data_IF_130753988698
#
_entry.id   IF_130753988698
#
_cell.length_a   1.000
_cell.length_b   1.000
_cell.length_c   1.000
_cell.angle_alpha   90.00
_cell.angle_beta   90.00
_cell.angle_gamma   90.00
#
_symmetry.space_group_name_H-M   'P 1'
#
loop_
_entity.id
_entity.type
_entity.pdbx_description
1 polymer ?
#
# COMPACT_ATOMS: atom_id res chain seq x y z
N UNK A 1 -41.59 -35.25 -33.03
CA UNK A 1 -41.02 -34.09 -33.00
C UNK A 1 -40.83 -34.02 -31.93
N UNK A 2 -39.15 -33.86 -32.06
CA UNK A 2 -38.39 -33.20 -31.00
C UNK A 2 -37.96 -31.82 -31.44
N UNK A 3 -37.80 -30.81 -30.38
CA UNK A 3 -36.61 -30.01 -30.66
C UNK A 3 -36.10 -29.70 -29.44
N UNK A 4 -35.49 -30.30 -28.46
CA UNK A 4 -34.98 -30.00 -27.18
C UNK A 4 -33.55 -28.51 -27.42
N UNK A 5 -33.90 -27.58 -26.92
CA UNK A 5 -33.27 -26.14 -27.52
C UNK A 5 -31.83 -26.18 -26.27
N UNK A 6 -30.55 -26.94 -26.86
CA UNK A 6 -29.54 -26.57 -26.46
C UNK A 6 -29.12 -25.61 -25.88
N UNK A 7 -28.39 -24.76 -24.67
CA UNK A 7 -27.89 -24.30 -23.96
C UNK A 7 -26.50 -24.13 -24.62
N UNK A 8 -25.97 -22.27 -25.02
CA UNK A 8 -24.45 -21.96 -25.88
C UNK A 8 -23.31 -22.52 -24.90
N UNK A 9 -22.97 -23.65 -25.25
CA UNK A 9 -21.22 -23.66 -24.37
C UNK A 9 -20.76 -22.61 -24.32
N UNK A 10 -20.08 -22.06 -23.21
CA UNK A 10 -19.20 -21.06 -23.35
C UNK A 10 -17.72 -21.71 -23.88
N UNK A 11 -17.00 -21.27 -24.95
CA UNK A 11 -15.73 -21.18 -25.35
C UNK A 11 -15.11 -20.78 -24.94
N UNK A 12 -13.75 -21.33 -24.55
CA UNK A 12 -12.89 -20.29 -23.80
C UNK A 12 -12.18 -19.99 -24.79
N UNK A 13 -11.34 -18.57 -24.89
CA UNK A 13 -10.65 -17.86 -25.89
C UNK A 13 -9.50 -18.14 -25.45
N UNK A 14 -8.28 -18.78 -26.04
CA UNK A 14 -7.45 -19.07 -25.91
C UNK A 14 -6.64 -17.61 -25.90
N UNK A 15 -6.10 -16.86 -25.76
CA UNK A 15 -5.05 -15.68 -25.42
C UNK A 15 -3.38 -16.21 -25.43
N UNK A 16 -3.11 -15.79 -26.92
CA UNK A 16 -1.37 -16.26 -26.87
C UNK A 16 -0.57 -15.47 -26.44
N UNK A 17 0.07 -16.35 -25.43
CA UNK A 17 1.53 -15.85 -24.77
C UNK A 17 2.21 -14.64 -25.43
N UNK A 18 2.76 -13.62 -25.48
CA UNK A 18 3.48 -12.67 -25.88
C UNK A 18 3.88 -12.49 -24.84
N UNK A 19 5.67 -12.45 -24.36
CA UNK A 19 6.47 -12.18 -23.29
C UNK A 19 7.00 -10.88 -23.49
N UNK A 20 6.56 -9.92 -22.79
CA UNK A 20 7.58 -8.63 -22.12
C UNK A 20 7.75 -8.63 -20.99
N UNK A 21 8.02 -8.88 -19.59
CA UNK A 21 9.21 -8.37 -19.10
C UNK A 21 9.76 -7.33 -18.67
N UNK A 22 9.19 -7.52 -17.49
CA UNK A 22 9.51 -6.30 -15.96
C UNK A 22 8.72 -6.82 -15.07
N UNK A 23 9.10 -7.72 -14.40
CA UNK A 23 8.82 -7.96 -12.70
C UNK A 23 8.03 -7.37 -12.22
N UNK A 24 7.99 -6.32 -11.78
CA UNK A 24 7.57 -5.50 -10.78
C UNK A 24 5.78 -5.81 -10.16
N UNK A 25 5.52 -6.05 -9.35
CA UNK A 25 4.50 -6.26 -8.49
C UNK A 25 4.05 -5.39 -7.95
N UNK A 26 2.48 -5.41 -8.61
CA UNK A 26 1.15 -4.13 -8.24
C UNK A 26 0.40 -4.34 -7.41
N UNK A 27 -0.02 -3.97 -6.09
CA UNK A 27 -0.95 -3.73 -5.62
C UNK A 27 -2.29 -2.71 -5.49
N UNK A 28 -3.38 -2.94 -5.66
CA UNK A 28 -4.60 -2.28 -5.08
C UNK A 28 -5.55 -2.09 -4.77
N UNK A 29 -5.90 -1.17 -3.50
CA UNK A 29 -7.08 -1.58 -2.38
C UNK A 29 -8.02 -0.53 -2.88
N UNK A 30 -9.17 -1.21 -2.94
CA UNK A 30 -10.68 -1.51 -3.22
C UNK A 30 -11.81 -1.33 -2.08
N UNK A 31 -11.82 -0.83 -1.11
CA UNK A 31 -12.69 -0.40 -0.08
C UNK A 31 -14.03 0.74 0.11
N UNK A 32 -15.03 -0.08 0.61
CA UNK A 32 -16.03 1.81 1.05
C UNK A 32 -15.60 1.70 2.51
N UNK A 33 -16.30 3.15 2.64
CA UNK A 33 -15.85 3.91 3.71
C UNK A 33 -17.27 3.33 4.86
N UNK A 34 -16.88 3.35 6.11
CA UNK A 34 -17.75 3.81 7.46
C UNK A 34 -17.09 3.45 8.66
N UNK A 35 -16.56 4.75 9.48
CA UNK A 35 -16.29 5.38 10.45
C UNK A 35 -16.62 4.58 11.61
N UNK A 36 -15.99 4.23 12.77
CA UNK A 36 -16.36 4.47 14.20
C UNK A 36 -15.25 4.18 14.85
N UNK A 37 -14.93 5.14 16.01
CA UNK A 37 -13.97 5.33 16.61
C UNK A 37 -14.52 5.51 18.53
N UNK A 38 -13.29 5.43 19.26
CA UNK A 38 -13.70 5.39 20.85
C UNK A 38 -13.19 3.93 21.45
N UNK A 39 -12.33 3.52 22.39
CA UNK A 39 -11.78 4.36 23.60
C UNK A 39 -10.67 4.28 24.26
N UNK A 40 -9.91 4.79 24.94
CA UNK A 40 -8.84 5.19 26.22
C UNK A 40 -8.40 4.13 27.10
N UNK A 41 -7.26 4.22 27.73
CA UNK A 41 -6.69 4.69 28.58
C UNK A 41 -5.50 3.89 29.13
N UNK A 42 -4.29 4.09 29.23
CA UNK A 42 -3.55 4.98 30.45
C UNK A 42 -2.60 3.48 30.86
N UNK A 43 -1.34 4.30 32.11
CA UNK A 43 -0.30 3.46 32.69
C UNK A 43 0.93 3.60 32.09
N UNK A 44 2.15 4.04 33.24
CA UNK A 44 3.66 4.53 33.11
C UNK A 44 4.60 3.63 33.11
N UNK A 45 5.88 4.34 33.19
CA UNK A 45 7.09 4.16 34.12
C UNK A 45 7.79 3.30 33.21
N UNK A 46 9.37 3.49 32.58
CA UNK A 46 10.14 2.87 33.28
C UNK A 46 11.82 3.66 32.63
N UNK A 47 12.78 4.35 33.16
CA UNK A 47 13.76 5.08 32.49
C UNK A 47 14.46 4.04 32.10
N UNK A 48 15.05 4.65 30.73
CA UNK A 48 16.43 3.60 30.36
C UNK A 48 17.06 5.03 29.59
N UNK A 49 18.20 5.54 30.03
CA UNK A 49 18.88 6.61 29.54
C UNK A 49 20.21 6.24 28.39
N UNK A 50 19.31 6.16 27.11
CA UNK A 50 20.26 6.00 25.68
C UNK A 50 20.18 7.43 25.41
N UNK A 51 21.40 8.38 25.66
CA UNK A 51 21.31 9.54 24.79
C UNK A 51 22.10 9.03 23.39
N UNK A 52 21.22 8.47 22.60
CA UNK A 52 21.92 8.84 21.14
C UNK A 52 21.98 10.06 20.35
N UNK A 53 23.43 10.19 20.32
CA UNK A 53 23.57 11.76 19.47
C UNK A 53 23.03 11.61 17.88
N UNK A 54 21.85 11.32 17.92
CA UNK A 54 21.17 11.02 16.71
C UNK A 54 20.68 12.73 16.63
N UNK A 55 22.06 13.33 15.91
CA UNK A 55 21.74 14.53 14.94
C UNK A 55 21.15 13.84 13.75
N UNK A 56 19.94 13.56 13.84
CA UNK A 56 18.77 13.02 12.07
C UNK A 56 19.36 14.50 11.75
N UNK A 57 20.68 13.84 10.47
CA UNK A 57 20.61 14.41 9.22
C UNK A 57 19.74 14.53 9.01
N UNK A 58 18.49 15.55 8.87
CA UNK A 58 17.02 15.29 8.05
C UNK A 58 18.04 15.13 6.49
N UNK A 59 18.49 14.26 5.96
CA UNK A 59 18.31 14.34 4.45
C UNK A 59 17.09 15.08 3.87
N UNK A 60 17.46 15.93 3.10
CA UNK A 60 16.35 16.62 2.04
C UNK A 60 15.55 15.27 1.91
N UNK A 61 14.27 15.44 1.80
CA UNK A 61 13.12 14.51 1.70
C UNK A 61 12.33 14.82 0.22
N UNK A 62 12.90 13.96 -1.04
CA UNK A 62 12.56 13.54 -2.32
C UNK A 62 12.02 12.69 -2.48
N UNK A 63 11.36 12.45 -1.41
CA UNK A 63 10.32 10.87 -1.84
C UNK A 63 9.13 11.60 -2.04
N UNK A 64 8.49 12.91 -1.69
CA UNK A 64 7.36 13.37 -2.19
C UNK A 64 6.12 12.73 -0.53
N UNK A 65 6.44 12.42 0.31
CA UNK A 65 6.11 11.80 1.33
C UNK A 65 5.91 13.11 2.82
N UNK A 66 5.12 13.36 3.38
CA UNK A 66 5.52 14.43 4.19
C UNK A 66 6.42 13.92 4.91
N UNK A 67 7.31 15.29 5.90
CA UNK A 67 8.42 14.35 6.66
C UNK A 67 8.09 14.22 7.89
N UNK A 68 6.87 14.45 8.26
CA UNK A 68 6.60 13.13 9.39
C UNK A 68 6.17 11.99 9.11
N UNK A 69 5.41 11.77 7.91
CA UNK A 69 4.62 10.62 7.56
C UNK A 69 6.55 9.44 7.15
N UNK A 70 7.19 10.57 6.00
CA UNK A 70 8.31 9.45 6.40
C UNK A 70 8.79 9.18 7.28
N UNK A 71 9.66 10.02 8.34
CA UNK A 71 9.91 9.83 9.79
C UNK A 71 9.45 8.79 10.52
N UNK A 72 8.00 9.20 10.63
CA UNK A 72 7.27 7.72 11.23
C UNK A 72 6.86 6.14 10.88
N UNK A 73 7.22 6.22 9.57
CA UNK A 73 7.25 4.99 9.00
C UNK A 73 8.82 4.40 9.25
N UNK A 74 10.01 5.58 8.84
CA UNK A 74 11.24 5.19 9.36
C UNK A 74 11.37 4.34 10.48
N UNK A 75 10.90 5.15 11.59
CA UNK A 75 11.09 4.53 13.12
C UNK A 75 10.07 3.67 13.51
N UNK A 76 9.17 3.25 13.32
CA UNK A 76 7.94 2.14 13.49
C UNK A 76 8.53 1.16 12.15
N UNK A 77 8.82 1.07 11.08
CA UNK A 77 9.42 -0.15 10.83
C UNK A 77 10.72 -0.50 10.61
N UNK A 78 11.70 0.62 10.77
CA UNK A 78 13.41 0.62 10.41
C UNK A 78 14.08 0.19 9.23
N UNK A 79 13.07 0.38 8.20
CA UNK A 79 13.08 0.33 6.89
C UNK A 79 13.43 2.37 6.27
N UNK A 80 14.17 2.48 5.70
CA UNK A 80 14.63 3.35 4.97
C UNK A 80 13.52 3.89 3.52
N UNK A 81 12.76 4.71 3.93
CA UNK A 81 11.65 5.63 2.77
C UNK A 81 12.59 6.36 1.83
N UNK A 82 13.99 6.45 1.48
CA UNK A 82 14.38 7.62 0.94
C UNK A 82 14.68 7.05 -0.71
N UNK A 83 13.98 5.93 -0.95
CA UNK A 83 13.96 5.24 -2.42
C UNK A 83 12.21 5.81 -3.06
N UNK A 84 11.37 6.03 -2.05
CA UNK A 84 10.09 6.12 -2.16
C UNK A 84 9.53 7.24 -3.22
N UNK A 85 8.56 7.01 -4.11
CA UNK A 85 8.12 8.18 -5.10
C UNK A 85 6.76 7.95 -5.30
N UNK A 86 6.10 9.60 -4.31
CA UNK A 86 4.88 9.56 -4.87
C UNK A 86 4.64 10.70 -5.72
N UNK A 87 3.85 10.12 -6.76
CA UNK A 87 3.00 10.36 -7.79
C UNK A 87 1.65 10.95 -7.22
N UNK A 88 1.39 11.90 -6.95
CA UNK A 88 0.30 13.04 -6.90
C UNK A 88 -0.60 13.21 -7.86
N UNK A 89 -1.63 13.59 -7.72
CA UNK A 89 -2.76 13.60 -9.38
C UNK A 89 -2.56 12.87 -10.09
N UNK A 90 -2.18 10.98 -9.81
CA UNK A 90 -1.99 10.46 -10.69
C UNK A 90 -3.29 10.16 -11.39
N UNK A 91 -3.13 9.50 -12.81
CA UNK A 91 -4.41 8.83 -13.41
C UNK A 91 -4.28 7.49 -13.42
N UNK A 92 -3.38 6.77 -12.91
CA UNK A 92 -2.88 5.46 -13.00
C UNK A 92 -4.05 4.68 -12.00
N UNK A 93 -4.18 4.62 -10.68
CA UNK A 93 -5.10 4.37 -9.81
C UNK A 93 -6.64 3.98 -10.31
N UNK A 94 -6.93 4.81 -11.34
CA UNK A 94 -8.24 4.31 -12.40
C UNK A 94 -8.57 3.55 -13.11
N UNK A 95 -6.92 3.51 -13.86
CA UNK A 95 -6.87 2.21 -14.48
C UNK A 95 -7.47 0.82 -13.75
N UNK A 96 -7.10 0.68 -12.66
CA UNK A 96 -7.39 -0.61 -11.61
C UNK A 96 -8.27 -0.03 -10.79
N UNK A 97 -8.78 0.55 -11.01
CA UNK A 97 -10.00 0.76 -10.22
C UNK A 97 -10.04 1.42 -8.38
N UNK A 98 -8.88 1.59 -8.06
CA UNK A 98 -8.93 2.19 -6.43
C UNK A 98 -8.69 3.67 -6.79
N UNK A 99 -7.93 4.35 -5.46
CA UNK A 99 -7.60 5.91 -5.08
C UNK A 99 -6.47 5.41 -5.37
N UNK A 100 -5.87 4.96 -4.28
CA UNK A 100 -4.11 5.10 -4.41
C UNK A 100 -3.73 3.80 -4.81
N UNK A 101 -2.50 3.66 -4.92
CA UNK A 101 -2.02 1.77 -4.37
C UNK A 101 -0.33 2.09 -4.53
N UNK A 102 0.36 1.01 -4.18
CA UNK A 102 1.73 1.22 -4.06
C UNK A 102 2.15 -0.17 -4.60
N UNK A 103 3.82 -0.23 -5.21
CA UNK A 103 4.12 -0.55 -6.22
C UNK A 103 5.56 -0.47 -5.96
N UNK A 104 6.13 -1.32 -5.21
CA UNK A 104 7.93 -1.13 -5.06
C UNK A 104 7.47 -0.07 -3.92
N UNK A 105 8.38 1.02 -4.66
CA UNK A 105 8.45 2.10 -3.57
C UNK A 105 8.24 3.18 -4.38
N UNK A 106 7.08 2.84 -5.56
CA UNK A 106 6.04 4.18 -6.29
C UNK A 106 4.64 4.16 -5.97
N UNK A 107 4.30 5.31 -4.95
CA UNK A 107 2.82 4.92 -4.54
C UNK A 107 2.14 6.03 -5.20
N UNK A 108 1.31 5.72 -6.19
CA UNK A 108 0.23 6.58 -6.66
C UNK A 108 -0.85 7.20 -6.28
N UNK A 109 -1.22 8.16 -6.12
CA UNK A 109 -2.71 8.78 -5.75
C UNK A 109 -3.21 9.57 -6.33
N UNK A 110 -4.69 9.13 -6.57
CA UNK A 110 -5.55 9.70 -7.30
C UNK A 110 -5.67 11.76 -7.00
N UNK A 111 -6.22 12.21 -7.46
CA UNK A 111 -6.68 13.69 -7.01
C UNK A 111 -7.23 13.55 -6.20
N UNK A 112 -7.09 14.54 -4.66
CA UNK A 112 -7.69 14.55 -3.93
C UNK A 112 -8.10 13.54 -2.76
N UNK A 113 -6.66 12.46 -2.74
CA UNK A 113 -6.56 11.21 -2.34
C UNK A 113 -6.10 10.80 -1.29
N UNK A 114 -5.04 12.15 -0.83
CA UNK A 114 -4.03 12.04 -0.11
C UNK A 114 -4.61 12.01 1.27
N UNK A 115 -5.18 11.54 1.55
CA UNK A 115 -5.73 10.68 3.03
C UNK A 115 -4.97 9.09 2.98
N UNK A 116 -4.82 8.29 2.00
CA UNK A 116 -4.80 7.30 1.68
C UNK A 116 -3.18 7.40 1.69
N UNK A 117 -2.14 7.99 2.34
CA UNK A 117 -1.10 8.27 1.60
C UNK A 117 -0.29 7.62 3.06
N UNK A 118 -0.84 7.93 3.92
CA UNK A 118 -0.19 6.96 5.62
C UNK A 118 -0.30 5.27 5.07
N UNK A 119 -1.31 5.12 4.41
CA UNK A 119 -1.59 3.27 4.15
C UNK A 119 -0.85 3.10 3.15
N UNK A 120 -1.07 3.94 2.04
CA UNK A 120 -0.28 3.27 0.75
C UNK A 120 1.39 2.95 1.51
N UNK A 121 2.32 4.80 2.28
CA UNK A 121 3.73 4.02 2.95
C UNK A 121 3.59 2.87 3.56
N UNK A 122 2.87 2.61 4.14
CA UNK A 122 3.22 1.38 5.11
C UNK A 122 3.05 0.10 4.63
N UNK A 123 2.52 0.22 3.02
CA UNK A 123 2.49 -0.97 2.45
C UNK A 123 3.98 -1.10 1.67
N UNK A 124 4.44 0.00 1.66
CA UNK A 124 6.39 0.09 1.17
C UNK A 124 7.15 -0.99 2.26
N UNK A 125 6.86 -0.15 3.55
CA UNK A 125 7.30 -1.07 4.43
C UNK A 125 6.91 -2.65 4.73
N UNK A 126 6.12 -2.99 4.47
CA UNK A 126 5.73 -4.44 4.30
C UNK A 126 5.89 -5.24 3.05
N UNK A 127 6.27 -4.44 1.75
CA UNK A 127 7.17 -5.02 0.62
C UNK A 127 8.76 -5.27 1.27
N UNK A 128 9.57 -4.21 1.67
CA UNK A 128 10.60 -3.87 2.14
C UNK A 128 10.89 -5.17 3.14
N UNK A 129 9.95 -5.63 4.14
CA UNK A 129 9.95 -6.59 4.65
C UNK A 129 10.08 -8.14 4.13
N UNK A 130 9.47 -7.82 3.00
CA UNK A 130 9.58 -9.47 1.98
C UNK A 130 8.34 -10.04 2.52
N UNK A 131 7.31 -9.44 3.46
CA UNK A 131 5.94 -10.12 4.07
C UNK A 131 4.81 -10.25 3.09
N UNK A 132 4.94 -9.08 1.53
CA UNK A 132 4.00 -9.50 0.60
C UNK A 132 4.08 -10.09 -0.25
N UNK A 133 3.98 -11.79 -0.32
CA UNK A 133 3.49 -11.93 -1.50
C UNK A 133 2.47 -12.13 -2.17
N UNK A 134 2.27 -12.08 -3.45
CA UNK A 134 1.03 -12.04 -4.27
C UNK A 134 -0.04 -13.12 -4.42
N UNK A 135 -1.16 -13.33 -3.48
CA UNK A 135 -1.92 -13.82 -3.53
C UNK A 135 -3.38 -14.57 -4.66
N UNK A 136 -3.22 -13.31 -5.24
CA UNK A 136 -3.92 -13.47 -6.73
C UNK A 136 -3.36 -12.15 -7.83
N UNK A 137 -4.18 -11.97 -8.78
CA UNK A 137 -3.91 -11.05 -9.64
C UNK A 137 -5.51 -10.37 -10.10
N UNK A 138 -5.22 -8.63 -10.59
CA UNK A 138 -6.20 -8.02 -10.57
C UNK A 138 -5.51 -7.01 -11.89
N UNK A 139 -6.27 -7.36 -13.09
CA UNK A 139 -5.79 -6.68 -14.47
C UNK A 139 -4.17 -7.04 -14.87
N UNK A 140 -3.97 -8.35 -14.73
CA UNK A 140 -2.14 -8.35 -14.65
C UNK A 140 -1.21 -7.54 -13.81
N UNK A 141 -2.39 -7.12 -12.28
CA UNK A 141 -1.51 -7.02 -11.35
C UNK A 141 -1.41 -7.73 -10.26
N UNK A 142 -0.60 -8.28 -9.85
CA UNK A 142 -0.33 -8.90 -8.97
C UNK A 142 -0.57 -8.58 -7.52
N UNK A 143 -1.44 -8.84 -6.81
CA UNK A 143 -2.10 -7.85 -5.43
C UNK A 143 -2.30 -9.67 -4.16
N UNK A 144 -1.84 -8.93 -2.83
CA UNK A 144 -2.15 -9.62 -1.35
C UNK A 144 -3.32 -8.89 -1.08
N UNK A 145 -3.87 -10.05 -0.54
CA UNK A 145 -5.34 -9.75 -0.09
C UNK A 145 -5.78 -10.00 1.18
N UNK A 146 -4.59 -10.28 2.30
CA UNK A 146 -4.22 -10.67 3.34
C UNK A 146 -4.94 -9.57 3.84
N UNK A 147 -6.40 -9.81 4.26
CA UNK A 147 -6.76 -8.74 5.80
C UNK A 147 -6.20 -8.37 6.79
N UNK A 148 -5.02 -9.37 7.10
CA UNK A 148 -4.26 -9.06 8.40
C UNK A 148 -3.24 -7.91 7.83
N UNK A 149 -2.88 -7.68 6.81
CA UNK A 149 -1.34 -6.79 6.57
C UNK A 149 -2.43 -5.45 5.84
N UNK A 150 -3.60 -5.53 5.46
CA UNK A 150 -4.08 -4.11 5.15
C UNK A 150 -4.53 -3.95 6.68
N UNK A 151 -5.36 -4.19 7.76
CA UNK A 151 -5.21 -3.67 8.81
C UNK A 151 -4.33 -3.17 9.19
N UNK A 152 -3.29 -4.20 9.58
CA UNK A 152 -1.80 -3.10 9.90
C UNK A 152 -1.46 -2.10 9.51
N UNK A 153 -1.05 -2.05 7.98
CA UNK A 153 -1.32 -0.41 7.09
C UNK A 153 -2.46 0.22 7.62
N UNK A 154 -3.76 0.45 8.03
CA UNK A 154 -4.37 1.51 8.72
C UNK A 154 -3.84 1.86 9.94
N UNK A 155 -3.62 0.65 10.99
CA UNK A 155 -3.12 0.98 12.38
C UNK A 155 -1.86 1.87 12.12
N UNK A 156 -0.61 1.36 11.33
CA UNK A 156 0.58 1.60 11.43
C UNK A 156 0.33 3.06 10.82
N UNK A 157 0.04 2.54 9.62
CA UNK A 157 -0.19 4.26 8.43
C UNK A 157 -0.61 5.53 9.53
N UNK A 158 -1.31 5.38 10.07
CA UNK A 158 -1.85 6.91 10.84
C UNK A 158 -1.22 6.90 12.28
N UNK A 159 -0.44 6.15 13.25
CA UNK A 159 0.51 5.89 13.98
C UNK A 159 1.52 6.57 13.54
N UNK A 160 2.11 5.90 12.30
CA UNK A 160 3.50 7.03 11.58
C UNK A 160 2.93 8.16 11.21
N UNK A 161 2.06 8.73 10.60
CA UNK A 161 1.43 9.90 10.44
C UNK A 161 1.39 10.92 11.62
N UNK A 162 1.06 10.30 12.68
CA UNK A 162 0.64 11.01 14.11
C UNK A 162 2.16 11.30 14.81
N UNK A 163 3.01 11.20 14.02
CA UNK A 163 4.53 11.17 15.33
C UNK A 163 5.24 12.19 14.83
#
# INVERSE_FOLDING_TARGET
MEVEKVYPKKTTRVIQQRQDGSGALQFVDNRPVNQLLQRVSDDEDEASQMKADTTVQQRSNNTGLPDNLKAGVEELSGFSMDDVKVHYNSSQPATVQALAYTQGTDIHVSPGQEQHLPHEAWHVAQQMAGRVEPTTEVGGMPVNDNIGLEHEADVMGARADSL
#
